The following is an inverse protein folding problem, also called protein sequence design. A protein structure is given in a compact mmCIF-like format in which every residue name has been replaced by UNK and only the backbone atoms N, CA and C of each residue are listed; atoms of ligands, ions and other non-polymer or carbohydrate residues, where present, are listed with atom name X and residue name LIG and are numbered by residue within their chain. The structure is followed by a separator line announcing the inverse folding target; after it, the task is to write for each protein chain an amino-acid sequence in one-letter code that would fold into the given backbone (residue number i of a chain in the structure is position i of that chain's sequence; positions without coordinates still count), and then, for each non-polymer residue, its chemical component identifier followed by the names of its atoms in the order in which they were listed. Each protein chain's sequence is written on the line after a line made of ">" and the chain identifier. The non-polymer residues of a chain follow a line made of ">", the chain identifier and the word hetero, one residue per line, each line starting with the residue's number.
data_IF_595693096651
#
_entry.id   IF_595693096651
#
_cell.length_a   1.000
_cell.length_b   1.000
_cell.length_c   1.000
_cell.angle_alpha   90.00
_cell.angle_beta   90.00
_cell.angle_gamma   90.00
#
_symmetry.space_group_name_H-M   'P 1'
#
loop_
_entity.id
_entity.type
_entity.pdbx_description
1 polymer ?
#
# COMPACT_ATOMS: atom_id res chain seq x y z
N UNK A 1 1.97 -6.97 0.93
CA UNK A 1 2.29 -5.39 2.00
C UNK A 1 1.04 -5.38 2.54
N UNK A 2 1.29 -4.22 3.45
CA UNK A 2 0.09 -4.25 4.51
C UNK A 2 -0.59 -2.64 3.90
N UNK A 3 -1.63 -2.29 3.73
CA UNK A 3 -2.62 -1.10 3.27
C UNK A 3 -2.00 0.02 4.64
N UNK A 4 -0.68 -0.01 5.61
CA UNK A 4 -0.71 0.89 7.04
C UNK A 4 0.65 1.26 6.49
N UNK A 5 0.85 3.27 6.66
CA UNK A 5 1.70 3.89 5.93
C UNK A 5 3.42 2.84 6.61
N UNK A 6 3.76 2.58 8.10
CA UNK A 6 4.77 2.15 8.57
C UNK A 6 5.39 0.44 8.23
N UNK A 7 4.47 -0.40 8.39
CA UNK A 7 4.60 -1.27 7.61
C UNK A 7 4.48 -2.14 5.81
N UNK A 8 3.91 -0.94 5.35
CA UNK A 8 4.00 -0.95 3.78
C UNK A 8 5.52 0.04 3.55
N UNK A 9 5.86 0.95 3.56
CA UNK A 9 7.01 1.21 4.04
C UNK A 9 8.56 0.55 4.23
N UNK A 10 8.40 -0.57 6.05
CA UNK A 10 8.97 -1.08 6.00
C UNK A 10 9.55 -2.09 4.51
N UNK A 11 8.41 -2.70 4.28
CA UNK A 11 8.43 -3.57 3.02
C UNK A 11 9.00 -3.47 1.76
N UNK A 12 9.07 -1.59 1.39
CA UNK A 12 9.27 -1.43 0.57
C UNK A 12 10.80 -1.05 0.42
N UNK A 13 11.03 -0.68 1.91
CA UNK A 13 12.81 -0.65 2.25
C UNK A 13 13.56 -1.55 2.05
N UNK A 14 12.70 -2.89 2.84
CA UNK A 14 13.49 -4.30 2.82
C UNK A 14 13.29 -5.11 1.78
N UNK A 15 12.20 -5.55 1.49
CA UNK A 15 11.68 -6.36 0.52
C UNK A 15 11.20 -7.45 0.88
N UNK A 16 10.98 -7.16 2.34
CA UNK A 16 10.07 -8.47 2.96
C UNK A 16 8.80 -7.98 3.16
N UNK A 17 8.09 -8.80 3.58
CA UNK A 17 7.02 -8.66 3.96
C UNK A 17 6.51 -8.30 5.43
N UNK A 18 5.05 -7.48 5.80
CA UNK A 18 5.29 -7.17 7.37
C UNK A 18 5.13 -7.91 8.21
N UNK A 19 4.84 -9.59 8.41
CA UNK A 19 4.73 -10.69 9.03
C UNK A 19 6.16 -11.30 9.32
N UNK A 20 7.07 -10.89 8.19
CA UNK A 20 8.68 -11.19 8.05
C UNK A 20 9.25 -10.69 8.97
N UNK A 21 8.62 -8.93 8.74
CA UNK A 21 10.06 -7.59 9.48
C UNK A 21 8.74 -8.15 11.15
N UNK A 22 7.74 -8.70 11.44
CA UNK A 22 7.03 -8.60 12.46
C UNK A 22 6.53 -7.00 12.71
N UNK A 23 6.08 -6.52 11.51
CA UNK A 23 5.39 -4.77 11.61
C UNK A 23 3.76 -5.02 11.10
N UNK A 24 2.93 -5.83 12.10
CA UNK A 24 1.69 -5.37 12.17
C UNK A 24 0.80 -3.95 12.41
N UNK A 25 2.54 -3.15 12.81
CA UNK A 25 1.53 -1.75 13.29
C UNK A 25 2.87 -0.80 12.63
N UNK A 26 2.04 0.96 12.79
CA UNK A 26 3.04 1.92 12.70
C UNK A 26 4.26 1.93 13.84
N UNK A 27 4.90 2.36 14.59
CA UNK A 27 5.66 2.70 15.38
C UNK A 27 6.49 1.32 16.05
N UNK A 28 6.38 0.21 15.14
CA UNK A 28 7.21 -0.70 15.57
C UNK A 28 8.60 -0.46 14.77
N UNK A 29 9.41 -1.01 14.87
CA UNK A 29 10.88 -0.70 14.84
C UNK A 29 11.26 -2.00 13.72
N UNK A 30 12.17 -1.33 12.20
CA UNK A 30 12.71 -2.91 11.73
C UNK A 30 13.76 -3.44 12.55
N UNK A 31 13.79 -4.66 12.89
CA UNK A 31 14.46 -5.51 13.36
C UNK A 31 16.12 -5.41 12.76
N UNK A 32 17.02 -5.14 13.44
CA UNK A 32 17.78 -4.65 14.03
C UNK A 32 19.57 -5.60 12.48
N UNK A 33 18.80 -6.78 12.61
CA UNK A 33 19.37 -7.72 11.33
C UNK A 33 18.83 -7.40 9.50
N UNK A 34 17.65 -6.54 10.04
CA UNK A 34 17.60 -6.10 8.30
C UNK A 34 17.61 -4.53 8.11
N UNK A 35 18.89 -3.94 9.54
CA UNK A 35 19.33 -2.26 9.03
C UNK A 35 20.07 -2.25 8.27
N UNK A 36 20.63 -2.74 8.08
CA UNK A 36 22.77 -3.10 7.01
C UNK A 36 22.18 -3.50 5.92
N UNK A 37 20.54 -4.32 5.81
CA UNK A 37 20.60 -4.77 4.58
C UNK A 37 18.83 -3.98 3.89
N UNK A 38 18.61 -2.42 4.20
CA UNK A 38 17.49 -1.32 3.80
C UNK A 38 18.36 -1.20 1.81
N UNK A 39 17.32 -0.93 1.21
CA UNK A 39 17.49 -0.21 0.13
C UNK A 39 18.34 1.09 -0.39
N UNK A 40 18.71 2.27 1.05
CA UNK A 40 19.30 3.15 1.64
C UNK A 40 20.74 2.41 1.45
N UNK A 41 20.93 1.18 2.60
CA UNK A 41 22.55 1.23 2.20
C UNK A 41 22.99 0.09 1.32
N UNK A 42 21.67 -0.66 0.50
CA UNK A 42 22.27 -1.70 -0.53
C UNK A 42 22.31 -0.48 -1.83
N UNK A 43 21.84 0.58 -2.25
CA UNK A 43 22.27 1.63 -3.24
C UNK A 43 23.41 2.48 -2.52
N UNK A 44 23.94 2.53 -1.02
CA UNK A 44 25.61 3.26 -1.11
C UNK A 44 26.31 1.91 -1.11
N UNK A 45 25.90 1.00 -0.58
CA UNK A 45 27.36 -0.61 -1.25
C UNK A 45 27.41 -0.45 -2.58
N UNK A 46 26.38 -0.58 -3.33
CA UNK A 46 26.54 -0.12 -4.94
C UNK A 46 27.13 1.20 -5.44
N UNK A 47 27.28 1.98 -4.78
CA UNK A 47 27.84 3.02 -5.21
C UNK A 47 27.41 4.27 -5.43
N UNK A 48 26.43 4.50 -5.20
CA UNK A 48 25.19 5.57 -5.41
C UNK A 48 25.46 6.54 -4.09
N UNK A 49 25.56 8.03 -4.55
CA UNK A 49 25.06 8.99 -3.46
C UNK A 49 23.72 8.44 -3.08
N UNK A 50 23.33 8.66 -1.59
CA UNK A 50 21.37 8.39 -1.40
C UNK A 50 21.26 8.82 -0.51
N UNK A 51 20.16 10.08 -0.71
CA UNK A 51 19.43 10.63 0.35
C UNK A 51 18.33 10.61 0.24
N UNK A 52 17.15 11.23 1.33
CA UNK A 52 16.09 11.12 1.67
C UNK A 52 15.04 12.10 2.39
N UNK A 53 14.37 12.91 1.38
CA UNK A 53 13.82 14.33 2.18
C UNK A 53 12.03 13.82 2.44
N UNK A 54 11.91 14.21 3.71
CA UNK A 54 10.54 14.13 3.95
C UNK A 54 9.66 13.01 5.07
N UNK A 55 8.54 12.43 4.32
CA UNK A 55 7.95 11.66 5.43
C UNK A 55 8.89 10.28 5.23
N UNK A 56 9.52 9.39 6.51
CA UNK A 56 10.12 8.17 6.63
C UNK A 56 9.03 7.20 7.27
N UNK A 57 8.11 7.56 8.48
CA UNK A 57 6.91 6.92 8.92
C UNK A 57 7.75 5.30 8.61
N UNK A 58 8.76 4.76 9.19
CA UNK A 58 9.21 3.44 9.66
C UNK A 58 9.60 3.57 11.48
N UNK A 59 9.03 3.16 12.15
CA UNK A 59 8.66 3.55 13.22
C UNK A 59 9.13 5.27 13.87
N UNK A 60 9.44 5.99 13.21
CA UNK A 60 9.53 7.83 13.28
C UNK A 60 9.04 8.19 12.19
N UNK A 61 8.47 9.15 12.45
CA UNK A 61 7.66 10.70 10.94
C UNK A 61 8.90 10.87 10.42
N UNK A 62 9.96 11.16 10.93
CA UNK A 62 11.32 11.68 10.17
C UNK A 62 12.05 10.36 9.99
N UNK A 63 13.70 10.52 8.92
CA UNK A 63 14.58 9.89 9.13
C UNK A 63 15.07 9.95 10.43
N UNK A 64 15.84 9.17 11.73
CA UNK A 64 15.87 9.43 12.90
C UNK A 64 16.95 9.75 12.95
N UNK A 65 18.13 9.79 12.09
CA UNK A 65 19.54 11.05 12.04
C UNK A 65 20.15 11.24 10.72
N UNK A 66 20.87 12.30 11.34
CA UNK A 66 21.48 12.66 9.92
C UNK A 66 21.39 11.91 8.53
N UNK A 67 22.54 10.62 9.36
CA UNK A 67 22.78 9.56 8.02
C UNK A 67 22.14 7.93 8.92
N UNK A 68 21.09 7.66 7.98
CA UNK A 68 20.48 6.72 8.77
C UNK A 68 20.25 5.68 7.57
N UNK A 69 19.74 4.45 8.04
CA UNK A 69 19.15 3.34 6.61
C UNK A 69 20.24 3.27 5.74
N UNK A 70 21.33 3.86 5.39
CA UNK A 70 22.38 4.45 3.87
C UNK A 70 21.40 5.55 3.34
N UNK A 71 20.87 6.44 4.32
CA UNK A 71 20.46 7.90 3.58
C UNK A 71 20.86 8.94 4.28
N UNK A 72 21.72 9.93 3.53
CA UNK A 72 21.32 11.20 4.28
C UNK A 72 20.03 12.05 4.42
N UNK A 73 19.81 12.49 5.16
CA UNK A 73 18.50 13.46 5.87
C UNK A 73 18.84 14.34 5.40
N UNK A 74 17.68 15.20 4.03
CA UNK A 74 18.35 16.06 3.22
C UNK A 74 17.03 17.50 4.41
N UNK A 75 15.65 16.96 4.46
CA UNK A 75 14.31 17.20 5.27
C UNK A 75 13.85 16.33 6.04
N UNK A 76 13.59 16.67 7.33
CA UNK A 76 12.47 16.32 7.84
C UNK A 76 10.96 15.88 7.50
N UNK A 77 10.01 15.39 8.35
CA UNK A 77 8.29 15.14 8.17
C UNK A 77 7.75 16.36 7.86
N UNK A 78 8.27 17.04 6.61
CA UNK A 78 7.17 18.36 6.64
C UNK A 78 7.27 18.61 4.98
N UNK A 79 6.00 18.70 4.32
CA UNK A 79 6.31 19.33 2.73
C UNK A 79 6.68 20.63 2.81
N UNK A 80 6.74 21.74 3.40
CA UNK A 80 6.86 23.18 3.33
C UNK A 80 9.01 22.66 3.31
N UNK A 81 9.25 23.49 2.14
CA UNK A 81 11.09 22.95 1.73
C UNK A 81 11.15 22.00 1.55
N UNK A 82 10.52 20.62 1.19
CA UNK A 82 10.95 19.85 1.09
C UNK A 82 11.28 19.42 -0.89
N UNK A 83 10.43 20.23 -1.08
CA UNK A 83 10.87 20.02 -2.92
C UNK A 83 11.90 21.11 -3.09
N UNK A 84 12.06 21.95 -2.67
CA UNK A 84 13.27 23.05 -2.67
C UNK A 84 14.73 21.86 -1.54
N UNK A 85 14.51 21.52 -0.90
CA UNK A 85 15.68 20.75 -0.43
C UNK A 85 15.99 19.31 -1.57
N UNK A 86 14.95 18.86 -1.78
CA UNK A 86 15.36 17.98 -3.08
C UNK A 86 16.13 18.29 -4.25
N UNK A 87 15.66 19.39 -4.70
CA UNK A 87 15.70 20.44 -5.74
C UNK A 87 17.47 20.65 -5.61
N UNK A 88 17.58 21.56 -4.33
CA UNK A 88 19.19 21.45 -4.20
C UNK A 88 19.89 20.68 -4.13
N UNK A 89 19.21 19.11 -3.56
CA UNK A 89 20.60 18.04 -4.01
C UNK A 89 20.69 17.48 -5.39
N UNK A 90 19.68 17.83 -6.06
CA UNK A 90 20.04 17.45 -7.46
C UNK A 90 20.45 18.53 -8.45
N UNK A 91 20.45 19.81 -7.47
CA UNK A 91 21.40 20.74 -8.51
C UNK A 91 23.40 20.63 -7.54
N UNK A 92 23.65 19.76 -6.43
CA UNK A 92 24.89 19.66 -6.08
C UNK A 92 25.74 19.31 -7.55
N UNK A 93 26.76 19.46 -7.33
CA UNK A 93 27.62 18.58 -8.21
C UNK A 93 27.90 17.07 -7.95
N UNK A 94 27.47 15.84 -8.75
CA UNK A 94 27.51 14.80 -7.81
C UNK A 94 28.78 13.95 -8.75
N UNK A 95 30.02 13.54 -7.96
CA UNK A 95 30.44 12.50 -8.80
C UNK A 95 30.47 11.03 -8.41
N UNK A 96 29.26 10.49 -8.40
CA UNK A 96 28.85 9.27 -8.34
C UNK A 96 27.52 9.81 -9.18
N UNK A 97 26.72 8.09 -9.41
CA UNK A 97 24.93 8.16 -9.57
C UNK A 97 24.37 8.57 -8.09
N UNK A 98 23.28 9.25 -8.56
CA UNK A 98 22.36 9.42 -6.68
C UNK A 98 21.16 8.31 -7.19
N UNK A 99 20.96 7.90 -5.67
CA UNK A 99 19.58 7.93 -5.20
C UNK A 99 19.02 8.72 -4.36
N UNK A 100 17.76 9.53 -4.50
CA UNK A 100 17.25 10.03 -4.23
C UNK A 100 15.53 9.89 -3.71
N UNK A 101 14.98 9.32 -2.51
CA UNK A 101 13.56 9.52 -2.23
C UNK A 101 13.27 11.02 -1.85
N UNK A 102 11.92 11.45 -2.33
CA UNK A 102 11.51 12.78 -2.05
C UNK A 102 9.88 12.24 -1.59
N UNK A 103 9.75 12.22 -0.56
CA UNK A 103 8.20 11.72 0.03
C UNK A 103 7.30 12.10 1.06
N UNK A 104 6.83 12.81 0.05
CA UNK A 104 5.65 14.22 0.86
C UNK A 104 4.57 13.46 1.46
N UNK A 105 4.68 14.07 2.83
CA UNK A 105 2.72 13.47 3.46
C UNK A 105 1.66 13.61 2.85
N UNK A 106 1.51 15.03 2.12
CA UNK A 106 0.15 15.01 1.58
C UNK A 106 -0.26 13.88 0.55
N UNK A 107 -1.68 13.23 0.27
CA UNK A 107 -2.39 13.93 0.49
C UNK A 107 -3.01 13.31 2.25
N UNK A 108 -2.07 12.96 2.79
CA UNK A 108 -2.40 12.49 4.20
C UNK A 108 -3.55 13.29 5.21
N UNK A 109 -3.68 14.86 5.01
CA UNK A 109 -4.07 15.91 5.52
C UNK A 109 -5.25 15.66 5.54
N UNK A 110 -5.73 14.89 4.64
CA UNK A 110 -7.15 14.79 4.22
C UNK A 110 -7.83 13.89 5.06
N UNK A 111 -7.11 13.59 6.02
CA UNK A 111 -7.67 12.36 7.15
C UNK A 111 -8.25 13.69 8.26
N UNK A 112 -7.32 14.37 8.96
CA UNK A 112 -7.24 14.92 9.73
C UNK A 112 -8.49 16.02 9.30
N UNK A 113 -8.81 16.67 8.26
CA UNK A 113 -9.76 17.23 7.77
C UNK A 113 -11.05 17.11 7.53
N UNK A 114 -11.04 15.63 7.26
CA UNK A 114 -12.20 14.68 7.69
C UNK A 114 -12.52 14.15 8.84
N UNK A 115 -11.49 14.37 9.60
CA UNK A 115 -11.65 14.33 11.41
C UNK A 115 -11.72 15.51 11.75
N UNK A 116 -12.16 16.69 11.23
CA UNK A 116 -12.31 17.73 12.64
C UNK A 116 -10.80 17.87 12.90
N UNK A 117 -9.76 17.60 12.69
CA UNK A 117 -8.56 17.66 13.95
C UNK A 117 -7.93 18.92 12.80
N UNK A 118 -6.74 19.30 13.86
CA UNK A 118 -5.61 20.03 13.26
C UNK A 118 -5.29 19.69 12.14
N UNK A 119 -4.80 20.28 10.93
CA UNK A 119 -4.18 19.92 9.69
C UNK A 119 -2.62 20.67 10.09
N UNK A 120 -1.95 19.21 9.98
CA UNK A 120 -0.50 19.54 10.63
C UNK A 120 0.67 20.50 9.72
N UNK A 121 0.30 20.80 8.47
CA UNK A 121 1.42 21.26 7.61
C UNK A 121 0.42 22.65 6.70
N UNK A 122 -1.04 22.63 6.61
CA UNK A 122 -1.46 23.63 5.78
C UNK A 122 -2.71 23.26 6.80
N UNK A 123 -3.73 24.84 6.56
CA UNK A 123 -4.92 24.98 6.60
C UNK A 123 -6.06 24.46 5.11
N UNK A 124 -6.59 23.58 5.30
CA UNK A 124 -7.61 23.11 4.10
C UNK A 124 -8.79 23.75 4.13
N UNK A 125 -8.89 24.45 3.16
CA UNK A 125 -10.34 25.49 2.89
C UNK A 125 -11.12 24.60 2.89
N UNK A 126 -12.52 24.89 3.05
CA UNK A 126 -13.39 23.66 2.82
C UNK A 126 -13.51 24.35 1.01
N UNK A 127 -13.56 22.92 -0.02
CA UNK A 127 -14.16 23.62 -1.51
C UNK A 127 -15.23 23.97 -0.70
N UNK A 128 -15.53 24.58 -2.44
CA UNK A 128 -16.70 24.63 -2.87
C UNK A 128 -17.70 23.57 -3.58
N UNK A 129 -18.42 23.37 -3.57
CA UNK A 129 -19.45 21.88 -3.50
C UNK A 129 -19.15 21.86 -5.16
N UNK A 130 -19.64 22.48 -6.20
CA UNK A 130 -19.71 22.95 -7.12
C UNK A 130 -18.33 21.85 -7.96
N UNK A 131 -17.28 22.41 -7.35
CA UNK A 131 -15.40 22.00 -8.00
C UNK A 131 -15.60 20.76 -7.15
N UNK A 132 -16.56 20.33 -6.54
CA UNK A 132 -16.03 18.80 -5.68
C UNK A 132 -16.58 17.63 -7.01
N UNK A 133 -15.70 15.95 -6.91
CA UNK A 133 -16.13 15.09 -7.64
C UNK A 133 -18.09 14.73 -7.42
N UNK A 134 -18.48 13.75 -8.06
CA UNK A 134 -19.35 13.28 -7.90
C UNK A 134 -18.76 11.82 -6.84
N UNK A 135 -20.06 11.30 -6.06
CA UNK A 135 -19.89 10.39 -4.96
C UNK A 135 -19.37 9.19 -6.14
N UNK A 136 -18.63 8.44 -5.85
CA UNK A 136 -18.04 7.06 -6.26
C UNK A 136 -19.55 6.07 -6.48
N UNK A 137 -19.13 5.52 -7.65
CA UNK A 137 -20.34 4.20 -7.97
C UNK A 137 -20.46 3.32 -6.96
N UNK A 138 -19.52 3.02 -6.27
CA UNK A 138 -19.56 2.31 -5.07
C UNK A 138 -19.43 2.91 -3.57
N UNK A 139 -20.25 4.23 -3.50
CA UNK A 139 -20.26 4.71 -2.21
C UNK A 139 -20.92 3.89 -1.57
N UNK A 140 -22.30 3.32 -1.55
CA UNK A 140 -22.77 2.43 -0.79
C UNK A 140 -22.17 1.13 -0.12
N UNK A 141 -22.28 0.51 1.12
CA UNK A 141 -21.87 -0.50 1.47
C UNK A 141 -22.50 -1.47 0.60
N UNK A 142 -21.79 -2.36 0.36
CA UNK A 142 -22.32 -3.39 -0.30
C UNK A 142 -23.05 -4.85 0.62
N UNK A 143 -23.85 -5.54 -0.25
CA UNK A 143 -24.66 -6.51 0.31
C UNK A 143 -23.15 -7.74 0.82
N UNK A 144 -23.78 -8.12 1.77
CA UNK A 144 -22.75 -9.10 2.55
C UNK A 144 -21.19 -8.86 2.20
N UNK A 145 -20.91 -8.36 2.79
CA UNK A 145 -19.73 -7.34 3.52
C UNK A 145 -19.20 -8.25 4.28
N UNK A 146 -18.48 -8.34 4.36
CA UNK A 146 -17.47 -8.87 5.71
C UNK A 146 -17.51 -8.38 7.10
N UNK A 147 -18.15 -8.77 8.29
CA UNK A 147 -18.37 -9.04 9.42
C UNK A 147 -17.73 -7.88 10.21
N UNK A 148 -16.24 -8.39 9.98
CA UNK A 148 -15.26 -7.16 10.68
C UNK A 148 -15.28 -5.74 9.95
N UNK A 149 -15.71 -5.74 8.83
CA UNK A 149 -15.58 -4.20 8.12
C UNK A 149 -17.01 -3.51 8.71
N UNK A 150 -18.07 -4.57 8.84
CA UNK A 150 -19.03 -3.50 9.97
C UNK A 150 -18.61 -3.20 10.84
N UNK A 151 -17.76 -3.68 11.92
CA UNK A 151 -17.63 -3.60 13.37
C UNK A 151 -16.32 -2.51 13.05
N UNK A 152 -15.46 -2.77 12.44
CA UNK A 152 -14.35 -1.44 12.16
C UNK A 152 -14.84 -0.10 11.73
N UNK A 153 -15.67 -0.08 10.89
CA UNK A 153 -16.97 0.87 10.74
C UNK A 153 -17.35 1.72 11.29
N UNK A 154 -18.23 0.73 12.45
CA UNK A 154 -18.87 1.08 13.55
C UNK A 154 -17.52 1.36 14.58
N UNK A 155 -16.48 1.12 14.79
CA UNK A 155 -15.31 1.83 16.00
C UNK A 155 -15.01 3.27 15.01
N UNK A 156 -14.75 3.55 13.71
CA UNK A 156 -14.31 4.61 13.48
C UNK A 156 -16.12 5.64 13.17
N UNK A 157 -16.74 5.28 13.08
CA UNK A 157 -17.92 6.26 13.76
C UNK A 157 -17.94 6.79 15.46
N UNK A 158 -17.27 6.10 15.96
CA UNK A 158 -17.23 6.16 17.77
C UNK A 158 -16.29 7.41 17.49
N UNK A 159 -14.95 6.99 16.61
CA UNK A 159 -13.84 8.05 16.75
C UNK A 159 -14.13 9.56 16.01
N UNK A 160 -14.80 9.89 14.77
CA UNK A 160 -14.50 10.17 13.98
C UNK A 160 -16.04 10.76 13.81
N UNK A 161 -16.23 12.46 13.01
CA UNK A 161 -17.39 13.11 12.59
C UNK A 161 -18.29 12.12 11.40
N UNK A 162 -16.97 11.04 10.58
CA UNK A 162 -17.85 10.68 9.49
C UNK A 162 -19.52 9.91 9.56
N UNK A 163 -19.85 9.58 11.14
CA UNK A 163 -21.10 8.74 10.99
C UNK A 163 -21.72 9.78 10.30
N UNK A 164 -22.31 10.97 10.76
CA UNK A 164 -22.71 12.18 10.30
C UNK A 164 -23.05 12.83 9.36
N UNK A 165 -21.87 12.38 8.25
CA UNK A 165 -21.57 13.06 7.05
C UNK A 165 -23.02 12.70 5.72
N UNK A 166 -23.43 13.93 5.38
CA UNK A 166 -24.54 13.73 4.37
C UNK A 166 -23.66 13.81 2.98
N UNK A 167 -23.95 13.19 2.01
CA UNK A 167 -23.63 12.97 0.54
C UNK A 167 -22.23 14.04 0.08
N UNK A 168 -23.08 15.25 0.93
CA UNK A 168 -22.10 16.75 0.29
C UNK A 168 -20.53 16.34 0.79
N UNK A 169 -20.60 16.13 2.44
CA UNK A 169 -20.24 16.37 3.15
C UNK A 169 -19.13 14.86 2.99
N UNK A 170 -19.31 13.74 2.14
CA UNK A 170 -18.19 12.94 1.43
C UNK A 170 -17.87 13.41 0.01
N UNK A 171 -18.95 14.52 -0.66
CA UNK A 171 -17.91 14.66 -1.70
C UNK A 171 -17.07 15.84 -1.91
N UNK A 172 -17.08 16.49 -0.32
CA UNK A 172 -15.41 18.11 -0.07
C UNK A 172 -14.74 16.52 0.37
N UNK A 173 -15.25 15.39 0.75
CA UNK A 173 -13.37 14.80 1.23
C UNK A 173 -12.83 14.28 -0.02
N UNK A 174 -13.12 14.16 -1.04
CA UNK A 174 -12.91 13.66 -2.10
C UNK A 174 -11.79 13.93 -3.13
N UNK A 175 -10.43 13.74 -2.52
CA UNK A 175 -9.07 14.04 -3.28
C UNK A 175 -8.75 13.13 -3.13
N UNK A 176 -7.66 12.76 -4.00
CA UNK A 176 -6.91 11.33 -4.64
C UNK A 176 -5.46 11.22 -4.88
N UNK A 177 -4.78 11.11 -4.29
CA UNK A 177 -3.32 10.87 -4.52
C UNK A 177 -2.88 9.61 -4.03
N UNK A 178 -1.89 8.44 -4.36
CA UNK A 178 -1.18 7.84 -3.95
C UNK A 178 -0.05 6.93 -3.86
N UNK A 179 0.55 6.48 -2.82
CA UNK A 179 1.76 5.93 -2.78
C UNK A 179 2.00 4.89 -1.87
N UNK A 180 2.23 4.56 -0.30
CA UNK A 180 2.39 3.27 -0.21
C UNK A 180 1.21 2.72 -0.21
N UNK A 181 0.18 2.90 0.20
CA UNK A 181 -1.10 2.84 0.08
C UNK A 181 -2.45 3.30 -0.64
N UNK A 182 -3.40 3.14 -0.83
CA UNK A 182 -4.64 4.43 -0.94
C UNK A 182 -5.18 4.35 0.03
N UNK A 183 -6.50 5.28 -0.23
CA UNK A 183 -7.71 5.76 0.57
C UNK A 183 -8.98 5.22 0.74
N UNK A 184 -10.19 4.57 1.12
CA UNK A 184 -11.82 4.25 1.16
C UNK A 184 -11.65 5.76 0.25
N UNK A 185 -11.39 6.82 0.29
CA UNK A 185 -12.29 8.01 -0.37
C UNK A 185 -13.70 7.68 -0.61
N UNK A 186 -14.69 7.43 0.46
CA UNK A 186 -15.95 7.32 0.40
C UNK A 186 -16.37 6.25 -0.21
N UNK A 187 -15.82 5.34 -0.83
CA UNK A 187 -15.95 4.13 -1.26
C UNK A 187 -16.33 3.06 -0.43
N UNK A 188 -18.01 2.29 -0.19
CA UNK A 188 -18.36 1.73 0.83
C UNK A 188 -18.27 2.44 2.00
N UNK A 189 -18.28 3.40 2.21
CA UNK A 189 -18.81 4.42 2.93
C UNK A 189 -17.67 4.02 4.41
N UNK A 190 -16.42 4.40 3.57
CA UNK A 190 -15.23 4.16 4.25
C UNK A 190 -14.09 5.33 3.59
N UNK A 191 -13.24 5.62 4.95
CA UNK A 191 -11.95 7.32 4.74
C UNK A 191 -11.22 6.62 5.27
N UNK A 192 -10.82 5.62 5.60
CA UNK A 192 -9.64 5.13 5.69
C UNK A 192 -8.48 4.20 5.13
N UNK A 193 -7.39 3.59 5.63
CA UNK A 193 -6.84 2.82 5.13
C UNK A 193 -7.05 1.89 5.93
N UNK A 194 -6.00 0.61 6.19
CA UNK A 194 -6.37 -1.35 6.20
C UNK A 194 -7.35 -1.68 6.32
N UNK A 195 -8.11 -1.88 5.43
CA UNK A 195 -9.36 -2.25 4.99
C UNK A 195 -8.64 -2.74 3.04
N UNK A 196 -9.38 -4.17 2.69
CA UNK A 196 -8.73 -5.02 1.68
C UNK A 196 -9.55 -4.26 0.29
N UNK A 197 -10.82 -3.35 0.21
CA UNK A 197 -11.15 -3.13 -0.78
C UNK A 197 -10.07 -2.18 -1.54
N UNK A 198 -10.49 -2.08 -3.28
CA UNK A 198 -9.13 -1.55 -4.40
C UNK A 198 -8.97 -0.42 -4.16
N UNK A 199 -9.74 0.65 -3.88
CA UNK A 199 -9.37 1.86 -3.61
C UNK A 199 -8.24 1.90 -2.67
N UNK A 200 -7.95 1.35 -1.74
CA UNK A 200 -7.04 1.00 -0.39
C UNK A 200 -5.56 0.17 -0.91
N UNK A 201 -5.77 -0.76 -1.73
CA UNK A 201 -4.83 -1.75 -1.80
C UNK A 201 -4.26 -1.47 -3.32
N UNK A 202 -5.11 -0.62 -4.61
CA UNK A 202 -4.67 -0.45 -5.77
C UNK A 202 -4.02 0.76 -6.10
N UNK A 203 -2.60 0.77 -5.99
CA UNK A 203 -2.19 2.24 -6.19
C UNK A 203 -1.59 2.19 -7.42
N UNK A 204 -1.41 3.41 -7.71
CA UNK A 204 -0.01 3.68 -9.26
C UNK A 204 0.96 3.56 -8.80
N UNK A 205 1.79 2.63 -10.06
CA UNK A 205 3.03 2.19 -10.20
C UNK A 205 3.57 2.60 -11.35
N UNK A 206 4.41 3.18 -11.18
CA UNK A 206 4.42 4.52 -12.59
C UNK A 206 6.11 4.09 -12.89
N UNK A 207 6.91 3.97 -13.53
CA UNK A 207 8.13 3.80 -13.96
C UNK A 207 8.57 4.48 -15.28
N UNK A 208 9.21 5.73 -15.22
CA UNK A 208 9.88 6.22 -16.25
C UNK A 208 11.14 5.96 -16.79
N UNK A 209 11.68 5.35 -17.48
CA UNK A 209 12.93 5.20 -18.55
C UNK A 209 13.48 6.57 -18.89
N UNK A 210 15.07 6.59 -18.86
CA UNK A 210 15.05 7.63 -20.39
C UNK A 210 14.89 6.92 -21.48
N UNK A 211 14.73 7.72 -22.17
CA UNK A 211 14.36 7.23 -24.15
C UNK A 211 13.21 5.82 -24.02
N UNK A 212 12.71 5.44 -23.10
CA UNK A 212 11.64 4.30 -23.48
C UNK A 212 10.92 4.59 -24.63
N UNK A 213 10.88 3.28 -25.20
CA UNK A 213 10.07 3.29 -26.71
C UNK A 213 8.39 2.59 -26.28
N UNK A 214 8.36 2.82 -24.99
CA UNK A 214 7.13 2.26 -24.44
C UNK A 214 6.63 3.69 -23.49
N UNK A 215 6.86 4.80 -23.65
CA UNK A 215 6.23 6.01 -22.49
C UNK A 215 4.50 5.78 -23.10
N UNK A 216 4.06 6.22 -21.71
CA UNK A 216 2.74 5.87 -21.82
C UNK A 216 1.70 4.68 -21.74
N UNK A 217 2.85 3.49 -21.94
CA UNK A 217 2.04 2.27 -22.57
C UNK A 217 1.12 1.82 -20.46
N UNK A 218 0.19 0.97 -20.49
CA UNK A 218 -0.22 0.59 -19.35
C UNK A 218 -0.16 -0.74 -19.78
N UNK A 219 -0.09 -1.26 -18.51
CA UNK A 219 0.57 -2.97 -18.40
C UNK A 219 -0.43 -3.40 -17.11
N UNK A 220 -1.21 -4.27 -17.75
CA UNK A 220 -1.78 -5.25 -16.63
C UNK A 220 -1.65 -6.12 -15.67
N UNK A 221 0.07 -5.84 -15.72
CA UNK A 221 0.46 -6.69 -14.84
C UNK A 221 0.44 -6.14 -13.36
N UNK A 222 0.36 -7.35 -12.34
CA UNK A 222 0.08 -7.58 -11.08
C UNK A 222 1.35 -7.12 -10.49
N UNK A 223 1.64 -6.05 -10.17
CA UNK A 223 3.23 -6.03 -8.87
C UNK A 223 2.49 -5.46 -7.57
N UNK A 224 3.28 -5.96 -6.60
CA UNK A 224 3.29 -5.63 -4.96
C UNK A 224 4.73 -5.10 -5.09
N UNK A 225 4.00 -3.07 -4.83
CA UNK A 225 5.03 -2.33 -4.38
C UNK A 225 5.74 -2.73 -3.34
N UNK A 226 5.10 -2.87 -2.09
CA UNK A 226 5.86 -3.38 -0.65
C UNK A 226 6.97 -4.56 -1.03
N UNK A 227 6.99 -5.49 -1.69
CA UNK A 227 8.10 -6.40 -2.14
C UNK A 227 9.19 -6.29 -3.78
N UNK A 228 8.35 -5.91 -4.50
CA UNK A 228 8.45 -6.17 -5.72
C UNK A 228 9.55 -4.24 -5.72
N UNK A 229 9.40 -3.09 -5.38
CA UNK A 229 10.10 -2.08 -5.46
C UNK A 229 11.64 -1.84 -4.87
N UNK A 230 12.02 -2.59 -3.94
CA UNK A 230 13.52 -2.84 -3.70
C UNK A 230 14.22 -3.95 -4.48
N UNK A 231 13.69 -4.77 -5.12
CA UNK A 231 14.47 -5.83 -6.45
C UNK A 231 14.62 -5.39 -7.37
N UNK A 232 13.60 -4.58 -7.98
CA UNK A 232 13.58 -3.47 -9.31
C UNK A 232 14.70 -2.50 -9.29
N UNK A 233 14.62 -1.69 -7.65
CA UNK A 233 15.54 -0.85 -8.19
C UNK A 233 17.01 -1.64 -7.66
N UNK A 234 17.17 -1.98 -6.94
CA UNK A 234 18.65 -3.00 -7.00
C UNK A 234 19.06 -3.70 -8.45
N UNK A 235 18.20 -4.10 -9.45
CA UNK A 235 18.65 -4.62 -10.50
C UNK A 235 18.53 -3.74 -11.28
N UNK A 236 17.88 -2.55 -11.11
CA UNK A 236 18.51 -0.76 -12.73
C UNK A 236 19.89 -0.52 -12.00
N UNK A 237 20.21 -0.55 -10.44
CA UNK A 237 21.31 -0.17 -10.20
C UNK A 237 22.55 -1.02 -10.41
N UNK A 238 22.19 -2.33 -10.98
CA UNK A 238 23.09 -3.68 -10.63
C UNK A 238 23.78 -3.76 -9.49
N UNK A 239 22.92 -3.30 -8.24
CA UNK A 239 23.01 -3.54 -7.01
C UNK A 239 22.87 -5.34 -6.50
N UNK A 240 23.55 -6.07 -5.17
CA UNK A 240 22.83 -7.36 -5.29
C UNK A 240 21.76 -7.51 -4.47
N UNK A 241 20.70 -7.97 -4.88
CA UNK A 241 19.19 -8.12 -4.27
C UNK A 241 20.10 -9.67 -3.50
N UNK A 242 19.01 -9.02 -1.96
CA UNK A 242 19.34 -10.21 -1.09
C UNK A 242 18.38 -11.69 -1.40
N UNK A 243 19.16 -12.91 -1.27
CA UNK A 243 18.08 -14.11 -1.39
C UNK A 243 17.03 -14.21 -0.73
N UNK A 244 16.87 -13.73 0.35
CA UNK A 244 15.79 -13.87 1.07
C UNK A 244 14.61 -12.66 0.96
N UNK A 245 14.08 -12.07 -0.09
CA UNK A 245 13.58 -11.05 -0.47
C UNK A 245 12.30 -11.90 -1.23
N UNK A 246 11.16 -11.46 -0.85
CA UNK A 246 10.15 -12.14 -1.76
C UNK A 246 9.80 -11.94 -2.71
N UNK A 247 10.33 -10.22 -3.53
CA UNK A 247 9.79 -9.39 -4.42
C UNK A 247 10.43 -10.10 -5.36
N UNK A 248 10.09 -9.87 -6.55
CA UNK A 248 10.95 -10.13 -8.30
C UNK A 248 10.76 -8.61 -8.82
N UNK A 249 11.74 -8.23 -9.38
CA UNK A 249 12.43 -6.93 -10.33
C UNK A 249 11.35 -6.95 -11.26
N UNK A 250 10.91 -5.73 -11.84
CA UNK A 250 10.08 -5.27 -12.99
C UNK A 250 10.62 -4.93 -13.81
N UNK A 251 11.75 -4.42 -13.75
CA UNK A 251 12.90 -4.03 -14.73
C UNK A 251 12.91 -4.64 -16.27
N UNK A 252 12.77 -5.78 -16.13
CA UNK A 252 12.45 -6.51 -17.54
C UNK A 252 11.36 -6.10 -18.35
N UNK A 253 10.06 -6.09 -17.77
CA UNK A 253 8.64 -5.61 -18.06
C UNK A 253 9.00 -4.50 -18.61
N UNK A 254 9.45 -3.39 -17.64
CA UNK A 254 9.18 -2.03 -17.97
C UNK A 254 10.08 -1.70 -19.09
N UNK A 255 11.47 -2.30 -19.16
CA UNK A 255 11.94 -1.89 -20.58
C UNK A 255 11.48 -2.60 -21.97
N UNK A 256 10.82 -4.06 -22.04
CA UNK A 256 10.14 -4.71 -22.99
C UNK A 256 8.76 -4.23 -23.32
N UNK A 257 8.39 -3.42 -22.53
CA UNK A 257 7.04 -3.01 -22.72
C UNK A 257 5.48 -4.59 -22.87
N UNK A 258 6.25 -5.53 -22.50
CA UNK A 258 5.98 -6.11 -22.50
C UNK A 258 5.48 -7.80 -21.68
N UNK A 259 4.05 -7.80 -20.96
CA UNK A 259 4.23 -8.32 -19.57
C UNK A 259 4.57 -10.10 -20.12
N UNK A 260 5.35 -10.58 -19.05
CA UNK A 260 6.00 -11.85 -19.06
C UNK A 260 4.82 -12.84 -18.78
N UNK A 261 4.56 -13.98 -19.32
CA UNK A 261 3.72 -14.82 -18.82
C UNK A 261 3.70 -15.64 -17.25
N UNK A 262 4.67 -15.56 -16.48
CA UNK A 262 5.29 -15.87 -15.53
C UNK A 262 5.53 -15.49 -14.32
N UNK A 263 5.47 -13.96 -14.55
CA UNK A 263 5.53 -12.70 -12.91
C UNK A 263 4.42 -12.89 -12.23
N UNK A 264 4.55 -13.43 -11.49
CA UNK A 264 3.27 -13.04 -10.27
C UNK A 264 2.31 -13.46 -10.53
N UNK A 265 1.56 -14.96 -10.93
CA UNK A 265 0.19 -15.18 -11.55
C UNK A 265 -0.73 -13.89 -9.97
N UNK A 266 -0.49 -14.27 -9.21
CA UNK A 266 -1.05 -13.59 -8.21
C UNK A 266 -0.75 -12.69 -7.45
N UNK A 267 -0.73 -11.94 -6.61
CA UNK A 267 -0.48 -11.17 -5.67
C UNK A 267 -1.14 -10.97 -4.23
N UNK A 268 -0.81 -11.37 -3.21
CA UNK A 268 -1.17 -11.13 -1.49
C UNK A 268 -0.61 -10.21 -0.63
N UNK A 269 -2.31 -9.47 -0.11
CA UNK A 269 -1.89 -8.16 0.72
C UNK A 269 -2.36 -9.00 1.82
N UNK A 270 -1.70 -8.45 3.01
CA UNK A 270 -2.24 -8.77 4.56
C UNK A 270 -2.83 -7.38 4.83
N UNK A 271 -3.58 -7.35 6.19
CA UNK A 271 -4.33 -6.62 7.29
C UNK A 271 -3.88 -7.33 8.55
N UNK A 272 -4.48 -6.07 8.96
CA UNK A 272 -3.94 -6.48 11.01
C UNK A 272 -5.10 -5.32 11.34
N UNK A 273 -6.27 -5.77 11.90
CA UNK A 273 -6.92 -4.31 12.61
C UNK A 273 -6.92 -4.64 14.31
N UNK A 274 -6.04 -3.74 14.46
CA UNK A 274 -5.35 -3.56 16.09
C UNK A 274 -6.96 -3.67 17.30
N UNK A 275 -7.50 -2.63 16.36
CA UNK A 275 -8.75 -2.45 17.54
C UNK A 275 -10.10 -3.24 17.60
N UNK A 276 -9.89 -4.38 16.71
CA UNK A 276 -10.89 -5.51 16.86
C UNK A 276 -10.58 -6.41 17.33
N UNK A 277 -9.68 -6.75 18.37
CA UNK A 277 -8.65 -7.40 19.17
C UNK A 277 -7.66 -8.23 18.19
N UNK A 278 -6.83 -7.69 17.18
CA UNK A 278 -6.28 -7.94 16.34
C UNK A 278 -6.51 -9.14 15.66
N UNK A 279 -7.48 -9.03 14.36
CA UNK A 279 -8.16 -9.42 13.83
C UNK A 279 -7.53 -9.63 12.22
N UNK A 280 -7.36 -10.51 11.80
CA UNK A 280 -6.17 -10.72 10.46
C UNK A 280 -6.93 -10.98 9.12
N UNK A 281 -6.45 -10.09 7.66
CA UNK A 281 -7.78 -10.43 6.58
C UNK A 281 -6.24 -10.57 5.77
N UNK A 282 -6.83 -11.53 4.81
CA UNK A 282 -5.60 -11.94 3.20
C UNK A 282 -6.34 -11.65 2.07
N UNK A 283 -6.14 -10.77 1.13
CA UNK A 283 -6.63 -10.40 -0.35
C UNK A 283 -5.49 -11.86 -1.04
N UNK A 284 -5.93 -12.23 -1.72
CA UNK A 284 -5.48 -12.86 -3.62
C UNK A 284 -6.12 -12.31 -4.26
N UNK A 285 -5.36 -11.31 -4.85
CA UNK A 285 -5.58 -10.96 -6.28
C UNK A 285 -4.85 -11.41 -7.85
N UNK A 286 -5.75 -12.05 -8.15
CA UNK A 286 -5.63 -12.73 -9.72
C UNK A 286 -5.76 -11.50 -10.86
N UNK A 287 -5.98 -12.08 -11.99
CA UNK A 287 -5.64 -10.74 -13.20
C UNK A 287 -7.24 -10.76 -12.97
N UNK A 288 -8.12 -11.76 -12.82
CA UNK A 288 -9.67 -11.77 -13.01
C UNK A 288 -10.02 -11.39 -11.77
N UNK A 289 -9.86 -12.11 -10.38
CA UNK A 289 -10.47 -12.31 -9.62
C UNK A 289 -9.63 -11.32 -8.23
N UNK A 290 -10.17 -11.43 -7.60
CA UNK A 290 -9.80 -10.78 -6.08
C UNK A 290 -10.42 -11.48 -4.82
N UNK A 291 -10.26 -12.25 -4.13
CA UNK A 291 -10.50 -13.21 -2.84
C UNK A 291 -10.24 -12.73 -2.02
N UNK A 292 -11.07 -12.16 -0.49
CA UNK A 292 -10.48 -11.57 0.73
C UNK A 292 -10.93 -12.88 1.63
N UNK A 293 -10.25 -13.12 2.47
CA UNK A 293 -10.53 -14.06 3.65
C UNK A 293 -10.26 -13.05 5.02
N UNK A 294 -11.14 -12.88 6.17
CA UNK A 294 -10.67 -12.48 7.06
C UNK A 294 -10.59 -13.62 8.09
N UNK A 295 -10.36 -13.48 9.67
CA UNK A 295 -10.29 -14.69 10.43
C UNK A 295 -11.41 -14.26 11.02
N UNK A 296 -12.29 -13.72 11.96
CA UNK A 296 -13.42 -13.62 12.10
C UNK A 296 -14.74 -13.14 11.70
N UNK A 297 -16.04 -13.40 12.21
CA UNK A 297 -16.85 -13.20 11.56
C UNK A 297 -17.31 -14.48 10.62
N UNK A 298 -18.57 -14.43 10.36
CA UNK A 298 -19.79 -15.09 9.90
C UNK A 298 -19.43 -15.05 8.42
N UNK A 299 -19.88 -14.03 7.61
CA UNK A 299 -19.45 -13.20 6.52
C UNK A 299 -17.72 -12.82 6.26
N UNK A 300 -17.19 -13.84 6.47
CA UNK A 300 -15.48 -13.52 6.22
C UNK A 300 -14.66 -13.78 4.81
N UNK A 301 -15.36 -14.37 3.81
CA UNK A 301 -15.03 -14.36 2.54
C UNK A 301 -15.80 -13.41 2.19
N UNK A 302 -14.87 -13.46 1.08
CA UNK A 302 -15.35 -11.96 -0.33
C UNK A 302 -14.69 -12.65 -1.70
N UNK A 303 -15.21 -12.68 -2.71
CA UNK A 303 -15.05 -12.64 -3.70
C UNK A 303 -15.65 -11.41 -5.26
N UNK A 304 -14.39 -11.20 -5.95
CA UNK A 304 -15.07 -10.21 -7.03
C UNK A 304 -14.79 -10.57 -8.27
N UNK A 305 -15.50 -9.80 -8.96
CA UNK A 305 -14.78 -10.10 -10.31
C UNK A 305 -14.13 -8.95 -10.60
N UNK A 306 -12.45 -9.19 -11.02
CA UNK A 306 -12.28 -7.82 -11.01
C UNK A 306 -12.72 -6.82 -12.39
N UNK A 307 -13.02 -7.98 -13.29
CA UNK A 307 -13.10 -7.31 -14.73
C UNK A 307 -14.31 -6.92 -14.98
N UNK A 308 -15.72 -6.89 -14.10
CA UNK A 308 -17.14 -6.69 -14.29
C UNK A 308 -17.20 -5.97 -13.32
N UNK A 309 -17.12 -5.94 -12.16
CA UNK A 309 -17.53 -5.26 -10.82
C UNK A 309 -16.13 -5.11 -9.94
N UNK A 310 -15.45 -3.89 -10.59
CA UNK A 310 -14.16 -3.06 -9.78
C UNK A 310 -14.73 -2.36 -8.84
N UNK A 311 -15.97 -2.31 -8.46
CA UNK A 311 -16.66 -1.45 -6.96
C UNK A 311 -16.91 -2.56 -6.22
N UNK A 312 -16.58 -3.91 -6.17
CA UNK A 312 -16.77 -4.66 -5.73
C UNK A 312 -18.13 -4.51 -4.20
N UNK A 313 -19.12 -4.25 -5.38
CA UNK A 313 -20.93 -4.37 -5.17
C UNK A 313 -21.30 -5.66 -4.85
N UNK A 314 -20.34 -6.83 -5.53
CA UNK A 314 -21.47 -7.78 -5.19
C UNK A 314 -20.54 -9.20 -4.74
N UNK A 315 -20.60 -9.57 -3.77
CA UNK A 315 -19.93 -9.98 -3.14
C UNK A 315 -20.18 -12.07 -3.38
N UNK A 316 -19.33 -12.61 -4.68
CA UNK A 316 -19.81 -14.10 -5.44
C UNK A 316 -19.34 -15.46 -4.42
N UNK A 317 -18.93 -15.24 -3.04
CA UNK A 317 -18.54 -15.87 -2.00
C UNK A 317 -19.78 -16.43 -2.04
N UNK A 318 -21.09 -15.86 -1.80
CA UNK A 318 -22.29 -16.45 -1.44
C UNK A 318 -22.70 -17.45 -2.63
N UNK A 319 -22.28 -17.32 -3.61
CA UNK A 319 -22.88 -17.80 -4.71
C UNK A 319 -22.55 -19.29 -5.25
N UNK A 320 -23.16 -20.18 -5.20
CA UNK A 320 -22.73 -21.93 -5.07
C UNK A 320 -21.82 -21.75 -6.70
N UNK A 321 -21.91 -21.13 -8.02
CA UNK A 321 -21.63 -21.10 -9.25
C UNK A 321 -20.08 -20.98 -9.25
N UNK A 322 -19.58 -20.23 -8.09
CA UNK A 322 -18.05 -19.75 -7.68
C UNK A 322 -17.77 -20.96 -6.80
N UNK A 323 -18.04 -22.09 -6.56
CA UNK A 323 -17.16 -22.90 -5.63
C UNK A 323 -15.97 -23.38 -5.99
N UNK A 324 -15.76 -23.44 -6.86
CA UNK A 324 -14.18 -24.21 -7.98
C UNK A 324 -13.06 -22.70 -7.74
N UNK A 325 -14.01 -21.65 -7.66
CA UNK A 325 -13.56 -20.26 -8.15
C UNK A 325 -12.49 -20.04 -7.19
N UNK A 326 -13.23 -19.53 -5.60
CA UNK A 326 -13.35 -20.14 -3.99
C UNK A 326 -11.74 -21.03 -3.94
N UNK A 327 -12.26 -22.28 -3.88
CA UNK A 327 -11.75 -23.09 -4.18
C UNK A 327 -10.10 -22.93 -3.92
N UNK A 328 -9.78 -22.27 -5.29
CA UNK A 328 -8.55 -22.48 -6.37
C UNK A 328 -8.02 -21.09 -5.52
N UNK A 329 -8.49 -20.12 -5.18
CA UNK A 329 -8.40 -18.77 -4.69
C UNK A 329 -7.53 -19.55 -2.73
N UNK A 330 -8.42 -20.02 -2.02
CA UNK A 330 -8.32 -20.96 -0.64
C UNK A 330 -6.68 -21.14 -0.98
N UNK A 331 -6.42 -22.50 -2.06
CA UNK A 331 -5.75 -23.04 -2.20
C UNK A 331 -4.00 -22.08 -2.62
N UNK A 332 -4.46 -21.12 -3.31
CA UNK A 332 -3.48 -20.24 -3.35
C UNK A 332 -2.91 -19.83 -1.81
N UNK A 333 -3.94 -18.79 -1.56
CA UNK A 333 -3.61 -18.76 -0.33
C UNK A 333 -2.79 -19.61 0.97
N UNK A 334 -3.40 -20.78 0.82
CA UNK A 334 -2.32 -21.57 1.93
C UNK A 334 -1.01 -21.79 1.15
N UNK A 335 -1.13 -22.43 -0.18
CA UNK A 335 0.49 -22.21 -0.64
C UNK A 335 1.36 -20.90 -0.45
N UNK A 336 0.60 -19.86 -0.32
CA UNK A 336 1.24 -18.56 0.07
C UNK A 336 1.72 -18.47 1.59
N UNK A 337 0.96 -18.60 2.11
CA UNK A 337 0.98 -19.24 3.84
C UNK A 337 2.02 -20.18 3.96
N UNK A 338 1.94 -21.28 3.38
CA UNK A 338 2.90 -21.97 3.95
C UNK A 338 4.62 -21.85 3.39
N UNK A 339 4.49 -21.11 2.60
CA UNK A 339 6.22 -20.14 2.09
C UNK A 339 6.68 -18.89 3.04
N UNK A 340 5.39 -18.45 3.34
CA UNK A 340 5.86 -16.75 3.88
C UNK A 340 5.25 -17.45 5.09
N UNK A 341 6.22 -16.63 6.52
CA UNK A 341 5.21 -16.01 7.92
C UNK A 341 3.97 -15.15 7.31
N UNK A 342 3.07 -15.14 8.20
CA UNK A 342 1.41 -14.94 8.20
C UNK A 342 1.22 -13.78 9.60
N UNK A 343 0.81 -12.80 9.63
CA UNK A 343 0.22 -12.00 10.54
C UNK A 343 -0.68 -12.69 11.46
N UNK A 344 -1.38 -13.28 10.96
CA UNK A 344 -2.53 -14.37 11.72
C UNK A 344 -2.12 -15.81 12.61
N UNK A 345 -2.70 -15.89 13.31
CA UNK A 345 -2.22 -16.67 13.97
C UNK A 345 -2.29 -18.59 14.06
N UNK A 346 -2.92 -18.87 13.16
CA UNK A 346 -2.95 -20.40 12.31
C UNK A 346 -3.70 -20.54 11.01
N UNK A 347 -3.58 -21.39 10.22
CA UNK A 347 -3.51 -21.47 8.58
C UNK A 347 -5.17 -22.12 8.71
N UNK A 348 -5.68 -22.81 10.39
CA UNK A 348 -6.68 -23.34 10.38
C UNK A 348 -7.71 -22.51 10.15
N UNK A 349 -7.90 -21.52 10.33
CA UNK A 349 -9.11 -21.05 9.79
C UNK A 349 -9.76 -20.76 7.98
N UNK A 350 -9.04 -21.09 7.99
CA UNK A 350 -8.59 -21.85 6.28
C UNK A 350 -9.94 -22.27 5.99
N UNK A 351 -11.30 -22.20 5.56
CA UNK A 351 -12.59 -22.92 4.93
C UNK A 351 -11.85 -23.95 4.36
N UNK A 352 -12.77 -25.61 4.51
CA UNK A 352 -12.12 -26.65 3.73
C UNK A 352 -12.71 -26.23 2.22
#
# INVERSE_FOLDING_TARGET
>A
SLPLSGPSRASMFTGHTPAEIGMAENEIPIPESLRSRTLGTLMEQAGYETAYAGKWHVNTNSLPEKHAFGFENLHGHNDFGLAEAAVSFLQRKHNKPFFLVASFDNPHNICEYARKQNTPFATIKEPVLEDCPNLPANFNIAPYDADVLTYERSLSYRLYPTRNYTPDDWRRYLIIFTSDHGDGVAAHHWNQKTVLYEEVVNIPFIICLPQSKHAGKVLPQLINNGTDLMPSICDWANAEVPQDVQGVSVRSIAESGNPQKEQQPYVVTETFFAQTGGTCGWMVRTSNYKYVLYETGKNREMLYDMKTDRGEMRNLAIERQYKEVIKQHRTLLLEWMKKHPTLGRSTHFIPK
#
